data_IF_338425711081
#
_entry.id   IF_338425711081
#
_cell.length_a   1.000
_cell.length_b   1.000
_cell.length_c   1.000
_cell.angle_alpha   90.00
_cell.angle_beta   90.00
_cell.angle_gamma   90.00
#
_symmetry.space_group_name_H-M   'P 1'
#
loop_
_entity.id
_entity.type
_entity.pdbx_description
1 polymer ?
#
# COMPACT_ATOMS: atom_id res chain seq x y z
N UNK A 1 14.05 -44.55 -6.06
CA UNK A 1 13.89 -43.68 -5.96
C UNK A 1 13.35 -42.71 -4.48
N UNK A 2 13.99 -41.86 -3.91
CA UNK A 2 13.60 -41.96 -2.70
C UNK A 2 12.56 -41.00 -1.90
N UNK A 3 11.54 -41.27 -0.88
CA UNK A 3 10.44 -41.03 -1.19
C UNK A 3 10.22 -39.33 -0.35
N UNK A 4 11.49 -39.25 0.29
CA UNK A 4 11.78 -37.99 1.06
C UNK A 4 12.17 -36.90 0.05
N UNK A 5 12.73 -37.09 -1.01
CA UNK A 5 13.41 -35.90 -2.25
C UNK A 5 11.96 -35.35 -2.38
N UNK A 6 11.21 -36.68 -3.02
CA UNK A 6 10.03 -36.40 -4.21
C UNK A 6 9.02 -35.57 -3.21
N UNK A 7 8.94 -35.78 -2.10
CA UNK A 7 8.00 -34.49 -1.01
C UNK A 7 8.13 -33.45 -1.35
N UNK A 8 9.86 -33.32 -0.89
CA UNK A 8 10.14 -32.01 -0.63
C UNK A 8 10.51 -31.07 -1.86
N UNK A 9 10.47 -31.86 -3.05
CA UNK A 9 10.42 -31.26 -4.41
C UNK A 9 8.88 -30.68 -4.56
N UNK A 10 7.96 -31.22 -4.14
CA UNK A 10 6.44 -31.02 -4.31
C UNK A 10 6.55 -29.72 -3.38
N UNK A 11 6.94 -29.76 -2.38
CA UNK A 11 6.77 -28.17 -1.62
C UNK A 11 7.56 -27.22 -2.04
N UNK A 12 8.62 -27.22 -2.66
CA UNK A 12 9.17 -26.40 -3.63
C UNK A 12 8.85 -26.00 -4.59
N UNK A 13 8.19 -26.83 -5.07
CA UNK A 13 7.69 -25.93 -6.59
C UNK A 13 5.84 -25.52 -6.20
N UNK A 14 5.23 -26.24 -4.85
CA UNK A 14 3.97 -24.92 -4.10
C UNK A 14 4.40 -23.99 -4.18
N UNK A 15 5.62 -23.70 -3.53
CA UNK A 15 6.16 -22.47 -2.96
C UNK A 15 6.52 -21.30 -4.07
N UNK A 16 7.40 -21.93 -4.82
CA UNK A 16 7.45 -21.07 -6.16
C UNK A 16 5.96 -20.89 -6.95
N UNK A 17 5.26 -21.31 -6.75
CA UNK A 17 3.68 -20.81 -7.67
C UNK A 17 2.84 -20.09 -6.62
N UNK A 18 3.21 -20.37 -5.28
CA UNK A 18 2.94 -19.01 -4.54
C UNK A 18 3.06 -17.82 -4.62
N UNK A 19 4.83 -17.96 -4.63
CA UNK A 19 5.40 -16.34 -4.93
C UNK A 19 5.18 -15.99 -5.95
N UNK A 20 5.47 -16.18 -7.54
CA UNK A 20 4.68 -16.29 -8.10
C UNK A 20 3.62 -15.32 -7.91
N UNK A 21 2.40 -16.14 -7.69
CA UNK A 21 1.20 -15.47 -7.61
C UNK A 21 1.19 -14.05 -6.69
N UNK A 22 1.99 -14.22 -5.78
CA UNK A 22 1.87 -13.29 -4.67
C UNK A 22 2.68 -11.68 -5.65
N UNK A 23 3.49 -12.01 -5.89
CA UNK A 23 4.93 -11.29 -6.80
C UNK A 23 3.94 -10.31 -8.08
N UNK A 24 3.14 -11.51 -9.00
CA UNK A 24 2.17 -10.63 -9.85
C UNK A 24 0.98 -9.96 -9.08
N UNK A 25 0.34 -10.24 -8.30
CA UNK A 25 -0.99 -9.70 -7.42
C UNK A 25 0.05 -7.92 -7.05
N UNK A 26 1.21 -8.26 -6.45
CA UNK A 26 1.93 -7.19 -5.98
C UNK A 26 2.32 -6.39 -6.82
N UNK A 27 2.95 -6.40 -8.31
CA UNK A 27 2.67 -6.03 -9.39
C UNK A 27 1.90 -5.00 -9.85
N UNK A 28 0.62 -5.73 -9.82
CA UNK A 28 -0.86 -5.12 -10.29
C UNK A 28 -0.92 -4.05 -8.85
N UNK A 29 -1.38 -4.30 -7.99
CA UNK A 29 -1.38 -3.45 -6.99
C UNK A 29 -0.46 -1.92 -7.02
N UNK A 30 0.95 -2.24 -7.41
CA UNK A 30 1.65 -1.22 -7.19
C UNK A 30 1.22 -0.26 -8.74
N UNK A 31 1.28 -0.92 -9.83
CA UNK A 31 0.81 -0.53 -11.10
C UNK A 31 -0.87 0.45 -11.02
N UNK A 32 -1.48 -0.22 -10.58
CA UNK A 32 -3.09 -0.13 -10.42
C UNK A 32 -3.09 1.43 -9.37
N UNK A 33 -2.02 1.52 -8.07
CA UNK A 33 -2.13 2.89 -7.00
C UNK A 33 -1.57 3.53 -8.70
N UNK A 34 -0.26 3.70 -8.52
CA UNK A 34 0.59 4.56 -9.79
C UNK A 34 -0.61 5.32 -10.43
N UNK A 35 -0.98 4.37 -11.27
CA UNK A 35 -2.08 4.88 -12.41
C UNK A 35 -3.08 5.97 -12.07
N UNK A 36 -3.79 5.21 -10.98
CA UNK A 36 -4.95 5.99 -10.37
C UNK A 36 -4.32 7.32 -9.54
N UNK A 37 -3.26 7.02 -8.89
CA UNK A 37 -2.61 8.63 -8.29
C UNK A 37 -2.57 9.12 -9.30
N UNK A 38 -1.48 9.05 -10.56
CA UNK A 38 -1.16 10.37 -11.60
C UNK A 38 -2.17 10.83 -12.07
N UNK A 39 -3.58 10.07 -12.12
CA UNK A 39 -4.65 10.32 -12.87
C UNK A 39 -4.96 11.22 -12.23
N UNK A 40 -5.47 11.51 -10.59
CA UNK A 40 -6.58 12.30 -9.59
C UNK A 40 -5.79 13.71 -9.39
N UNK A 41 -3.98 13.35 -9.54
CA UNK A 41 -2.73 13.93 -9.40
C UNK A 41 -3.49 15.13 -10.22
N UNK A 42 -2.72 14.51 -11.58
CA UNK A 42 -2.82 15.71 -12.58
C UNK A 42 -4.34 16.49 -12.79
N UNK A 43 -5.80 15.81 -12.25
CA UNK A 43 -6.42 16.24 -12.63
C UNK A 43 -7.19 17.45 -11.35
N UNK A 44 -6.68 17.11 -10.15
CA UNK A 44 -6.63 18.09 -8.84
C UNK A 44 -5.61 19.45 -8.89
N UNK A 45 -4.37 19.15 -9.74
CA UNK A 45 -3.38 20.30 -10.11
C UNK A 45 -3.45 21.22 -10.85
N UNK A 46 -4.02 20.33 -12.11
CA UNK A 46 -4.72 21.12 -13.00
C UNK A 46 -5.59 22.34 -12.58
N UNK A 47 -6.90 21.63 -12.13
CA UNK A 47 -7.83 22.50 -11.28
C UNK A 47 -7.74 23.52 -10.19
N UNK A 48 -6.52 23.10 -9.81
CA UNK A 48 -6.18 24.23 -8.65
C UNK A 48 -5.53 25.40 -9.27
N UNK A 49 -4.45 24.55 -10.33
CA UNK A 49 -3.40 26.20 -11.66
C UNK A 49 -4.52 26.62 -11.79
N UNK A 50 -5.76 26.50 -12.14
CA UNK A 50 -6.25 27.01 -13.15
C UNK A 50 -7.31 28.05 -12.18
N UNK A 51 -7.81 27.75 -11.56
CA UNK A 51 -9.04 28.04 -10.95
C UNK A 51 -8.41 29.43 -9.50
N UNK A 52 -7.36 28.53 -8.56
CA UNK A 52 -6.67 29.56 -7.63
C UNK A 52 -5.45 28.39 -7.15
N UNK A 53 -4.25 29.37 -7.37
CA UNK A 53 -3.03 28.86 -6.60
C UNK A 53 -2.91 28.70 -5.48
N UNK A 54 -3.85 29.50 -4.15
CA UNK A 54 -3.82 29.61 -2.94
C UNK A 54 -4.08 28.05 -2.57
N UNK A 55 -4.86 27.03 -3.48
CA UNK A 55 -5.87 25.85 -3.22
C UNK A 55 -4.56 25.02 -3.13
N UNK A 56 -3.24 25.23 -3.60
CA UNK A 56 -2.22 23.87 -3.16
C UNK A 56 -1.65 24.05 -1.51
N UNK A 57 -2.16 25.27 -1.14
CA UNK A 57 -1.80 25.27 0.70
C UNK A 57 -2.17 24.18 1.43
N UNK A 58 -3.96 24.15 1.34
CA UNK A 58 -4.94 23.62 1.42
C UNK A 58 -4.54 22.21 1.04
N UNK A 59 -4.95 21.73 -0.02
CA UNK A 59 -4.57 20.02 -0.31
C UNK A 59 -3.93 19.41 0.41
N UNK A 60 -2.47 19.05 0.61
CA UNK A 60 -1.74 18.64 2.24
C UNK A 60 -2.95 18.50 2.99
N UNK A 61 -3.28 19.78 3.50
CA UNK A 61 -4.56 19.89 4.99
C UNK A 61 -5.53 18.77 4.50
N UNK A 62 -6.44 18.74 3.44
CA UNK A 62 -7.64 18.22 2.51
C UNK A 62 -7.12 16.77 3.13
N UNK A 63 -5.88 16.04 2.61
CA UNK A 63 -5.29 14.54 2.31
C UNK A 63 -5.06 14.12 3.77
N UNK A 64 -4.59 15.52 4.72
CA UNK A 64 -4.49 14.26 6.16
C UNK A 64 -5.97 14.18 6.81
N UNK A 65 -6.32 15.03 6.52
CA UNK A 65 -7.80 15.14 6.98
C UNK A 65 -8.74 13.86 6.51
N UNK A 66 -8.41 13.45 5.25
CA UNK A 66 -9.21 12.19 4.58
C UNK A 66 -8.40 11.23 5.11
N UNK A 67 -7.03 11.46 5.63
CA UNK A 67 -6.59 10.18 6.18
C UNK A 67 -7.12 9.60 7.55
N UNK A 68 -7.16 11.13 8.35
CA UNK A 68 -7.48 10.86 9.66
C UNK A 68 -9.02 10.13 9.70
N UNK A 69 -10.14 10.51 8.66
CA UNK A 69 -11.56 10.09 8.81
C UNK A 69 -10.97 8.55 8.21
N UNK A 70 -10.58 7.99 6.74
CA UNK A 70 -10.22 6.69 6.78
C UNK A 70 -9.62 5.95 7.61
N UNK A 71 -9.08 6.32 8.59
CA UNK A 71 -8.64 5.54 9.96
C UNK A 71 -9.50 5.34 10.95
N UNK A 72 -10.64 6.55 11.17
CA UNK A 72 -10.84 6.28 12.15
C UNK A 72 -12.14 5.56 12.15
N UNK A 73 -12.93 5.18 10.79
CA UNK A 73 -14.17 5.17 10.18
C UNK A 73 -13.71 3.21 9.47
N UNK A 74 -12.44 3.12 8.47
CA UNK A 74 -12.73 1.85 8.02
C UNK A 74 -11.39 0.93 8.88
N UNK A 75 -10.27 1.96 9.24
CA UNK A 75 -9.67 1.12 10.12
C UNK A 75 -9.35 1.13 11.96
N UNK A 76 -10.81 1.51 12.08
CA UNK A 76 -10.90 1.69 13.81
C UNK A 76 -9.60 2.07 14.76
N UNK A 77 -9.42 2.99 14.27
CA UNK A 77 -8.14 3.43 14.75
C UNK A 77 -6.47 2.38 14.91
N UNK A 78 -6.48 0.84 14.28
CA UNK A 78 -5.35 0.01 14.56
C UNK A 78 -4.23 1.08 14.10
N UNK A 79 -3.26 0.56 14.90
CA UNK A 79 -2.01 1.18 14.41
C UNK A 79 -1.28 0.43 13.20
N UNK A 80 -1.15 1.02 12.28
CA UNK A 80 -0.18 0.80 10.86
C UNK A 80 1.16 0.76 10.70
N UNK A 81 2.13 0.02 11.76
CA UNK A 81 3.67 0.73 11.41
C UNK A 81 4.72 0.11 10.42
N UNK A 82 3.47 0.11 9.46
CA UNK A 82 4.22 0.11 7.71
C UNK A 82 5.51 -0.81 8.15
N UNK A 83 6.74 -0.81 7.30
CA UNK A 83 7.58 -1.89 7.11
C UNK A 83 8.15 -2.29 8.48
N UNK A 84 8.05 -1.39 9.71
CA UNK A 84 8.57 -1.88 11.04
C UNK A 84 8.35 -3.39 11.46
N UNK A 85 6.74 -3.28 11.27
CA UNK A 85 5.91 -4.55 11.69
C UNK A 85 6.00 -5.83 10.91
N UNK A 86 6.35 -5.59 9.17
CA UNK A 86 7.14 -6.73 8.52
C UNK A 86 7.77 -7.45 8.94
N UNK A 87 9.10 -6.31 9.25
CA UNK A 87 10.23 -6.66 9.94
C UNK A 87 10.01 -7.67 11.12
N UNK A 88 9.41 -7.07 12.38
CA UNK A 88 9.14 -7.28 13.70
C UNK A 88 8.09 -8.58 13.29
N UNK A 89 7.56 -9.00 12.37
CA UNK A 89 6.61 -10.28 12.36
C UNK A 89 7.90 -11.45 11.75
N UNK A 90 8.87 -10.68 10.87
CA UNK A 90 10.10 -12.00 10.39
C UNK A 90 10.57 -12.08 11.73
N UNK A 91 11.00 -10.89 12.31
CA UNK A 91 12.04 -11.78 13.40
C UNK A 91 11.31 -12.15 14.40
N UNK A 92 9.93 -12.21 14.90
CA UNK A 92 9.51 -12.99 15.80
C UNK A 92 8.94 -14.18 15.61
N UNK A 93 8.68 -14.41 14.11
CA UNK A 93 8.03 -15.68 13.59
C UNK A 93 6.74 -15.34 13.68
N UNK A 94 5.80 -14.33 13.62
CA UNK A 94 4.66 -14.52 14.16
C UNK A 94 3.96 -14.90 12.55
N UNK A 95 3.22 -15.54 12.86
CA UNK A 95 2.15 -16.63 11.56
C UNK A 95 1.55 -15.46 10.78
N UNK A 96 1.22 -14.56 11.42
CA UNK A 96 0.19 -13.95 10.45
C UNK A 96 -0.08 -12.25 10.16
N UNK A 97 0.07 -11.41 9.37
CA UNK A 97 -0.34 -9.86 9.68
C UNK A 97 -1.55 -9.77 9.42
N UNK A 98 -1.86 -9.09 9.45
CA UNK A 98 -3.45 -9.23 9.96
C UNK A 98 -3.81 -8.23 8.31
N UNK A 99 -4.92 -8.58 7.15
CA UNK A 99 -5.59 -8.56 6.10
C UNK A 99 -5.88 -6.94 5.48
N UNK A 100 -6.53 -6.46 6.70
CA UNK A 100 -6.66 -5.27 7.15
C UNK A 100 -5.83 -4.09 6.54
N UNK A 101 -4.25 -4.74 6.59
CA UNK A 101 -3.26 -3.18 6.37
C UNK A 101 -3.07 -2.80 4.96
N UNK A 102 -2.78 -4.45 4.23
CA UNK A 102 -2.47 -4.09 2.48
C UNK A 102 -3.82 -2.97 2.44
N UNK A 103 -4.95 -2.95 2.08
CA UNK A 103 -5.73 -1.96 1.70
C UNK A 103 -5.68 -0.83 2.36
N UNK A 104 -5.44 -0.60 3.59
CA UNK A 104 -4.87 0.51 4.31
C UNK A 104 -3.19 0.95 4.24
N UNK A 105 -2.58 0.70 3.77
CA UNK A 105 -1.81 1.08 2.75
C UNK A 105 -1.78 1.57 1.94
N UNK A 106 -2.72 1.18 0.62
CA UNK A 106 -2.78 1.10 -0.13
C UNK A 106 -3.53 2.74 -0.63
N UNK A 107 -4.78 2.73 0.42
CA UNK A 107 -5.42 4.02 0.68
C UNK A 107 -4.62 5.28 1.27
N UNK A 108 -4.05 4.97 1.81
CA UNK A 108 -3.52 6.01 2.84
C UNK A 108 -2.13 6.53 1.88
N UNK A 109 -1.60 5.50 1.57
CA UNK A 109 -1.10 6.24 -0.02
C UNK A 109 -1.09 6.65 -0.66
N UNK A 110 -2.31 6.35 -1.18
CA UNK A 110 -2.74 6.83 -2.36
C UNK A 110 -3.33 8.64 -1.99
N UNK A 111 -4.27 8.36 -0.84
CA UNK A 111 -4.40 10.15 -0.47
C UNK A 111 -3.71 10.82 -0.17
N UNK A 112 -2.09 10.46 0.46
CA UNK A 112 -1.47 10.92 0.23
C UNK A 112 -0.84 11.83 -1.11
N UNK A 113 -0.22 10.97 -1.91
CA UNK A 113 -0.22 11.26 -3.55
C UNK A 113 -0.58 12.05 -3.78
N UNK A 114 -2.32 12.05 -3.81
CA UNK A 114 -3.10 12.74 -5.30
C UNK A 114 -3.47 14.35 -4.25
N UNK A 115 -2.89 14.31 -2.99
CA UNK A 115 -3.05 15.63 -2.39
C UNK A 115 -1.52 16.44 -2.14
N UNK A 116 -0.69 15.64 -2.70
CA UNK A 116 0.66 16.55 -2.45
C UNK A 116 1.85 16.57 -1.83
N UNK A 117 1.92 15.01 -1.15
CA UNK A 117 2.17 14.77 -0.25
C UNK A 117 3.80 14.38 -0.69
N UNK A 118 5.12 14.85 0.30
CA UNK A 118 6.79 14.33 0.07
C UNK A 118 7.05 13.38 0.53
N UNK A 119 6.18 12.04 0.87
CA UNK A 119 6.81 10.39 1.00
C UNK A 119 6.68 10.11 -0.30
N UNK A 120 7.68 9.18 -0.20
CA UNK A 120 7.65 8.36 -1.43
C UNK A 120 7.09 6.98 -1.57
N UNK A 121 6.34 6.94 -2.84
CA UNK A 121 5.63 5.43 -3.23
C UNK A 121 6.50 4.32 -2.19
N UNK A 122 7.56 4.08 -2.31
CA UNK A 122 8.18 3.12 -1.73
C UNK A 122 8.06 2.92 -0.38
N UNK A 123 7.66 3.72 0.17
CA UNK A 123 7.78 3.76 2.20
C UNK A 123 6.05 3.62 2.24
N UNK A 124 5.09 3.80 2.02
CA UNK A 124 3.85 3.81 2.19
C UNK A 124 3.31 2.25 2.11
#
# INVERSE_FOLDING_TARGET
>A
MNKTALVHRKYYFRLSIAAALISLLAVLLAFSLKWITEYFEEKIFHAAAHKATWLFIFLPTIGITAIYFLRKYAFQKRKNKGITEIYKTLEQRKDHLPLFKIPSHYFNGFLTFIFGGSTGIEVV
#
